data_IF_625902903854
#
_entry.id   IF_625902903854
#
_cell.length_a   1.000
_cell.length_b   1.000
_cell.length_c   1.000
_cell.angle_alpha   90.00
_cell.angle_beta   90.00
_cell.angle_gamma   90.00
#
_symmetry.space_group_name_H-M   'P 1'
#
loop_
_entity.id
_entity.type
_entity.pdbx_description
1 polymer ?
#
# COMPACT_ATOMS: atom_id res chain seq x y z
N UNK A 1 19.97 9.91 16.19
CA UNK A 1 19.28 10.11 15.18
C UNK A 1 17.83 11.13 14.78
N UNK A 2 17.92 11.98 13.92
CA UNK A 2 16.59 12.88 13.57
C UNK A 2 15.56 11.75 13.35
N UNK A 3 14.42 12.09 14.07
CA UNK A 3 13.21 11.95 13.75
C UNK A 3 12.84 12.04 12.23
N UNK A 4 12.76 10.68 11.09
CA UNK A 4 12.40 11.12 9.37
C UNK A 4 11.63 12.28 9.62
N UNK A 5 11.41 12.93 8.67
CA UNK A 5 10.79 14.24 8.52
C UNK A 5 8.98 13.64 8.37
N UNK A 6 8.27 14.33 8.70
CA UNK A 6 6.68 13.53 8.55
C UNK A 6 6.06 13.93 7.04
N UNK A 7 6.81 14.89 5.97
CA UNK A 7 6.44 14.72 5.03
C UNK A 7 7.08 14.70 4.30
N UNK A 8 8.23 13.92 4.41
CA UNK A 8 8.82 13.05 3.30
C UNK A 8 8.51 11.41 3.26
N UNK A 9 8.27 11.18 4.82
CA UNK A 9 7.15 9.94 4.49
C UNK A 9 5.92 10.08 3.74
N UNK A 10 5.08 10.78 4.47
CA UNK A 10 3.97 11.38 3.43
C UNK A 10 3.91 11.08 1.88
N UNK A 11 4.85 11.63 1.28
CA UNK A 11 5.44 12.07 0.23
C UNK A 11 5.73 10.57 0.01
N UNK A 12 6.97 9.84 0.35
CA UNK A 12 7.29 8.39 -0.32
C UNK A 12 6.29 7.59 -0.03
N UNK A 13 5.06 7.49 1.05
CA UNK A 13 4.34 6.51 1.09
C UNK A 13 3.17 6.66 0.40
N UNK A 14 2.61 8.01 -0.10
CA UNK A 14 1.73 8.16 -1.29
C UNK A 14 2.55 8.06 -2.72
N UNK A 15 3.93 7.61 -3.22
CA UNK A 15 3.86 7.61 -4.09
C UNK A 15 3.99 6.33 -4.70
N UNK A 16 4.29 5.12 -3.26
CA UNK A 16 4.47 4.19 -2.88
C UNK A 16 3.24 3.40 -3.66
N UNK A 17 1.92 4.02 -2.61
CA UNK A 17 0.29 3.68 -3.33
C UNK A 17 0.29 4.19 -4.41
N UNK A 18 0.77 4.65 -5.41
CA UNK A 18 0.72 5.25 -6.72
C UNK A 18 1.08 4.31 -7.87
N UNK A 19 2.23 3.80 -7.24
CA UNK A 19 3.10 2.71 -8.03
C UNK A 19 2.65 1.35 -8.39
N UNK A 20 0.81 1.19 -7.71
CA UNK A 20 -0.15 0.27 -8.03
C UNK A 20 -0.72 0.48 -9.45
N UNK A 21 -0.42 1.54 -9.65
CA UNK A 21 -1.21 1.44 -11.35
C UNK A 21 0.15 1.37 -12.32
N UNK A 22 0.93 1.27 -12.25
CA UNK A 22 1.97 0.68 -12.99
C UNK A 22 2.29 -0.23 -13.11
N UNK A 23 1.78 -1.23 -11.89
CA UNK A 23 1.70 -2.56 -12.17
C UNK A 23 0.92 -3.08 -13.43
N UNK A 24 1.36 -3.90 -14.61
CA UNK A 24 1.06 -4.84 -15.59
C UNK A 24 -0.27 -5.67 -15.95
N UNK A 25 -0.33 -6.39 -14.79
CA UNK A 25 -0.91 -7.64 -13.91
C UNK A 25 -1.27 -7.68 -12.66
N UNK A 26 -2.04 -8.70 -12.34
CA UNK A 26 -2.66 -8.82 -11.11
C UNK A 26 -1.60 -9.29 -10.14
N UNK A 27 -0.45 -10.36 -10.40
CA UNK A 27 0.32 -10.65 -9.72
C UNK A 27 1.35 -9.27 -9.17
N UNK A 28 1.63 -9.07 -10.31
CA UNK A 28 2.44 -7.43 -9.72
C UNK A 28 1.97 -6.86 -8.84
N UNK A 29 0.30 -6.04 -9.05
CA UNK A 29 -0.63 -5.44 -8.33
C UNK A 29 -0.84 -5.88 -6.71
N UNK A 30 -0.68 -7.23 -6.59
CA UNK A 30 -0.87 -8.25 -5.81
C UNK A 30 0.27 -7.78 -4.51
N UNK A 31 1.76 -8.44 -5.20
CA UNK A 31 2.79 -8.58 -5.02
C UNK A 31 3.22 -7.01 -4.36
N UNK A 32 2.94 -6.14 -4.85
CA UNK A 32 2.98 -4.73 -4.73
C UNK A 32 2.17 -4.20 -3.56
N UNK A 33 1.05 -4.74 -3.49
CA UNK A 33 -0.03 -4.49 -2.49
C UNK A 33 0.88 -5.34 -0.81
N UNK A 34 1.16 -5.99 -1.15
CA UNK A 34 2.13 -7.15 0.19
C UNK A 34 3.37 -5.83 0.31
N UNK A 35 4.02 -6.20 -0.69
CA UNK A 35 5.26 -5.21 -0.30
C UNK A 35 5.28 -3.88 0.62
N UNK A 36 4.16 -2.39 -0.07
CA UNK A 36 3.60 -1.57 0.62
C UNK A 36 3.36 -1.92 2.35
N UNK A 37 2.16 -2.89 1.90
CA UNK A 37 1.99 -3.05 3.36
C UNK A 37 2.61 -3.70 4.44
N UNK A 38 4.10 -3.90 4.31
CA UNK A 38 5.51 -4.55 4.86
C UNK A 38 6.12 -3.13 5.53
N UNK A 39 5.76 -2.40 4.83
CA UNK A 39 6.30 -1.06 4.54
C UNK A 39 5.72 -0.24 5.79
N UNK A 40 4.33 -0.17 5.61
CA UNK A 40 3.50 0.48 6.61
C UNK A 40 3.39 -0.06 8.00
N UNK A 41 3.50 -1.45 7.93
CA UNK A 41 3.71 -2.12 9.40
C UNK A 41 5.32 -1.80 10.10
N UNK A 42 5.94 -1.72 9.20
CA UNK A 42 7.39 -1.44 9.62
C UNK A 42 7.14 0.31 9.73
N UNK A 43 6.64 1.11 9.68
CA UNK A 43 6.68 2.25 9.60
C UNK A 43 5.41 2.72 11.15
N UNK A 44 4.95 1.66 11.24
CA UNK A 44 4.11 1.51 12.49
C UNK A 44 4.82 1.31 13.52
N UNK A 45 5.44 0.22 13.52
CA UNK A 45 6.18 -0.64 14.65
C UNK A 45 7.31 0.06 14.99
N UNK A 46 7.93 0.92 13.99
CA UNK A 46 9.15 2.03 14.55
C UNK A 46 8.23 3.38 15.42
N UNK A 47 6.89 3.02 15.15
CA UNK A 47 6.12 4.51 15.66
C UNK A 47 6.76 6.05 14.43
N UNK A 48 7.10 5.67 13.86
CA UNK A 48 7.51 6.11 12.68
C UNK A 48 6.02 7.46 12.39
N UNK A 49 4.81 6.95 12.63
CA UNK A 49 4.05 6.98 12.08
C UNK A 49 2.87 6.49 12.99
N UNK A 50 1.83 7.54 13.33
CA UNK A 50 0.68 7.03 14.29
C UNK A 50 -0.73 5.94 13.88
N UNK A 51 -1.47 5.81 14.82
CA UNK A 51 -2.64 4.76 14.22
C UNK A 51 -3.24 5.23 13.22
N UNK A 52 -3.65 6.24 13.39
CA UNK A 52 -4.80 7.20 12.32
C UNK A 52 -4.25 7.38 10.99
N UNK A 53 -3.19 7.67 10.92
CA UNK A 53 -2.11 7.82 9.46
C UNK A 53 -2.02 6.29 8.87
N UNK A 54 -1.29 5.37 9.33
CA UNK A 54 -1.46 3.71 8.96
C UNK A 54 -2.84 3.71 8.74
N UNK A 55 -3.74 3.54 9.31
CA UNK A 55 -5.22 3.57 8.95
C UNK A 55 -5.50 3.95 8.05
N UNK A 56 -5.11 5.31 7.05
CA UNK A 56 -5.37 6.53 6.25
C UNK A 56 -4.58 5.72 4.83
N UNK A 57 -3.10 5.32 5.35
CA UNK A 57 -2.77 4.89 4.45
C UNK A 57 -2.92 3.55 3.84
N UNK A 58 -3.34 3.01 4.72
CA UNK A 58 -4.05 1.18 4.06
C UNK A 58 -5.26 1.14 3.42
N UNK A 59 -5.90 2.11 3.66
CA UNK A 59 -7.11 2.12 3.21
C UNK A 59 -7.13 2.88 2.16
N UNK A 60 -5.97 4.48 1.22
CA UNK A 60 -5.98 4.32 0.44
C UNK A 60 -5.20 3.29 -0.89
N UNK A 61 -4.43 2.56 0.00
CA UNK A 61 -3.50 1.26 -0.80
C UNK A 61 -4.66 0.54 -1.11
N UNK A 62 -5.85 -0.14 -0.26
CA UNK A 62 -6.68 -1.03 -0.95
C UNK A 62 -7.68 -0.41 -1.52
N UNK A 63 -8.20 0.63 -1.33
CA UNK A 63 -9.33 1.94 -2.62
C UNK A 63 -8.71 1.72 -4.17
N UNK A 64 -6.83 2.45 -4.33
CA UNK A 64 -6.04 2.49 -5.35
C UNK A 64 -6.00 0.66 -5.91
N UNK A 65 -5.64 -0.24 -5.29
CA UNK A 65 -5.70 -1.53 -5.67
C UNK A 65 -7.20 -1.72 -6.44
N UNK A 66 -8.05 -1.52 -5.61
CA UNK A 66 -10.02 -2.15 -6.14
C UNK A 66 -9.75 -1.31 -7.32
N UNK A 67 -9.68 -0.15 -7.45
CA UNK A 67 -9.95 0.54 -8.21
C UNK A 67 -9.40 -0.16 -9.55
N UNK A 68 -7.87 -0.58 -9.78
CA UNK A 68 -7.33 -1.09 -10.96
C UNK A 68 -7.66 -2.59 -10.72
N UNK A 69 -7.97 -3.20 -10.08
CA UNK A 69 -8.48 -4.47 -10.44
C UNK A 69 -10.18 -4.31 -10.99
N UNK A 70 -10.67 -3.50 -10.55
CA UNK A 70 -11.67 -3.21 -11.19
C UNK A 70 -12.00 -3.04 -13.34
N UNK A 71 -10.73 -1.93 -12.96
CA UNK A 71 -10.66 -1.76 -14.07
C UNK A 71 -10.43 -2.59 -15.22
N UNK A 72 -9.74 -3.65 -14.52
CA UNK A 72 -9.50 -4.86 -15.41
C UNK A 72 -10.17 -6.47 -15.09
N UNK A 73 -11.41 -5.98 -15.25
CA UNK A 73 -12.46 -6.73 -14.44
C UNK A 73 -12.34 -7.96 -13.30
N UNK A 74 -10.75 -7.75 -12.31
CA UNK A 74 -10.53 -8.64 -11.83
C UNK A 74 -11.59 -8.98 -10.63
N UNK A 75 -11.30 -9.65 -9.55
CA UNK A 75 -12.02 -9.44 -8.28
C UNK A 75 -11.11 -8.94 -7.18
N UNK A 76 -11.56 -7.58 -6.40
CA UNK A 76 -10.19 -7.10 -5.55
C UNK A 76 -9.86 -8.02 -4.66
N UNK A 77 -11.21 -9.18 -3.80
CA UNK A 77 -11.14 -9.86 -3.02
C UNK A 77 -10.93 -11.04 -3.04
N UNK A 78 -10.67 -11.69 -3.84
CA UNK A 78 -10.12 -12.48 -3.99
C UNK A 78 -9.06 -13.31 -3.60
N UNK A 79 -8.94 -13.49 -1.90
CA UNK A 79 -7.65 -14.33 -1.56
C UNK A 79 -7.30 -15.49 -2.14
N UNK A 80 -6.11 -15.06 -2.61
CA UNK A 80 -5.03 -16.44 -3.45
C UNK A 80 -4.83 -17.07 -2.07
N UNK A 81 -5.44 -18.53 -2.09
CA UNK A 81 -4.81 -19.26 -1.22
C UNK A 81 -3.25 -19.84 -1.64
N UNK A 82 -2.56 -19.35 -0.91
CA UNK A 82 -1.12 -20.07 -1.64
C UNK A 82 -1.34 -22.09 -1.10
N UNK A 83 -1.06 -22.82 -2.12
CA UNK A 83 -0.98 -24.07 -1.48
C UNK A 83 0.31 -24.71 -0.14
#
# INVERSE_FOLDING_TARGET
MNAPDPQAIDADVNHQIDSVDDCDSVESMRDTRLYIKGYLDALFKYQTINASTYHDYQKALDDRLSKRLDAIGEDPYVTVTYP
#
